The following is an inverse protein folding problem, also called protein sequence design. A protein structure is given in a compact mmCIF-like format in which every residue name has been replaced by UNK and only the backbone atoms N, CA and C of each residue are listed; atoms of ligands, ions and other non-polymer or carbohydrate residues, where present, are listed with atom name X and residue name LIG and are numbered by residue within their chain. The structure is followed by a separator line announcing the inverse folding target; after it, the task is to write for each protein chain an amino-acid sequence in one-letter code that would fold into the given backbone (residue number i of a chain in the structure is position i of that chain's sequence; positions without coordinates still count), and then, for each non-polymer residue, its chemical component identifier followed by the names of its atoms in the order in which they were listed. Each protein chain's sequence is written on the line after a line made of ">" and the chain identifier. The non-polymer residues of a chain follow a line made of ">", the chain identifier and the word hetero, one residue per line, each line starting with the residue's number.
data_IF_709952293257
#
_entry.id   IF_709952293257
#
_cell.length_a   1.000
_cell.length_b   1.000
_cell.length_c   1.000
_cell.angle_alpha   90.00
_cell.angle_beta   90.00
_cell.angle_gamma   90.00
#
_symmetry.space_group_name_H-M   'P 1'
#
loop_
_entity.id
_entity.type
_entity.pdbx_description
1 polymer ?
#
# COMPACT_ATOMS: atom_id res chain seq x y z
N UNK A 1 36.68 -8.45 41.77
CA UNK A 1 37.47 -8.29 40.09
C UNK A 1 36.29 -8.66 39.37
N UNK A 2 35.24 -7.77 39.07
CA UNK A 2 33.80 -7.76 37.91
C UNK A 2 34.58 -8.32 36.62
N UNK A 3 35.04 -9.53 36.37
CA UNK A 3 34.77 -9.91 34.76
C UNK A 3 33.81 -9.28 34.19
N UNK A 4 33.82 -8.45 33.35
CA UNK A 4 32.57 -8.10 32.09
C UNK A 4 32.73 -8.88 31.26
N UNK A 5 31.58 -9.64 30.72
CA UNK A 5 32.32 -10.46 29.82
C UNK A 5 31.43 -10.03 28.66
N UNK A 6 32.76 -9.61 27.60
CA UNK A 6 32.97 -9.88 26.62
C UNK A 6 32.29 -10.06 25.53
N UNK A 7 31.03 -10.00 25.14
CA UNK A 7 30.56 -10.45 23.88
C UNK A 7 30.87 -10.40 22.73
N UNK A 8 31.52 -11.83 22.21
CA UNK A 8 32.38 -11.84 20.73
C UNK A 8 31.44 -11.27 20.05
N UNK A 9 31.79 -10.26 18.87
CA UNK A 9 31.02 -9.76 17.37
C UNK A 9 30.03 -11.30 17.07
N UNK A 10 30.99 -12.06 17.27
CA UNK A 10 30.41 -13.73 16.78
C UNK A 10 29.14 -14.10 16.89
N UNK A 11 29.00 -14.35 18.04
CA UNK A 11 28.02 -14.44 18.98
C UNK A 11 26.80 -13.22 19.01
N UNK A 12 26.71 -12.01 18.73
CA UNK A 12 25.92 -11.26 18.53
C UNK A 12 25.09 -11.47 17.04
N UNK A 13 26.31 -11.72 15.61
CA UNK A 13 25.35 -12.33 14.59
C UNK A 13 24.93 -13.05 14.47
N UNK A 14 25.31 -14.75 15.45
CA UNK A 14 24.72 -15.82 15.74
C UNK A 14 23.36 -15.09 16.30
N UNK A 15 23.22 -14.55 17.31
CA UNK A 15 21.74 -14.36 17.98
C UNK A 15 20.75 -13.69 17.03
N UNK A 16 21.24 -12.53 16.18
CA UNK A 16 20.30 -11.76 15.54
C UNK A 16 20.17 -12.80 14.32
N UNK A 17 20.96 -13.60 13.57
CA UNK A 17 20.28 -14.62 12.62
C UNK A 17 19.28 -15.50 13.29
N UNK A 18 19.50 -16.09 14.33
CA UNK A 18 18.21 -16.94 15.32
C UNK A 18 17.12 -16.14 15.37
N UNK A 19 17.08 -14.98 15.79
CA UNK A 19 16.34 -13.91 15.97
C UNK A 19 15.25 -13.58 14.48
N UNK A 20 16.29 -13.25 13.35
CA UNK A 20 15.77 -13.46 12.38
C UNK A 20 14.90 -14.62 12.06
N UNK A 21 15.62 -15.50 12.18
CA UNK A 21 14.39 -17.56 12.03
C UNK A 21 13.34 -17.69 12.84
N UNK A 22 13.48 -17.33 14.43
CA UNK A 22 12.17 -17.17 14.88
C UNK A 22 11.06 -16.42 14.79
N UNK A 23 11.53 -14.79 14.00
CA UNK A 23 10.58 -14.31 13.61
C UNK A 23 9.69 -14.60 12.36
N UNK A 24 10.51 -15.16 11.25
CA UNK A 24 9.67 -15.85 10.17
C UNK A 24 9.30 -17.27 10.29
N UNK A 25 9.74 -17.98 11.72
CA UNK A 25 8.31 -19.27 11.83
C UNK A 25 7.21 -18.94 12.99
N UNK A 26 7.20 -17.56 12.95
CA UNK A 26 6.16 -17.03 14.05
C UNK A 26 4.86 -16.82 13.06
N UNK A 27 3.65 -17.16 13.53
CA UNK A 27 2.19 -17.02 12.36
C UNK A 27 2.12 -15.66 12.79
N UNK A 28 1.66 -14.82 11.80
CA UNK A 28 1.19 -13.74 11.93
C UNK A 28 2.40 -12.18 12.22
N UNK A 29 3.56 -12.80 12.49
CA UNK A 29 5.07 -12.26 12.51
C UNK A 29 5.24 -11.39 11.45
N UNK A 30 5.27 -12.39 10.28
CA UNK A 30 5.91 -11.76 8.79
C UNK A 30 4.80 -11.03 8.24
N UNK A 31 3.29 -11.21 8.58
CA UNK A 31 2.59 -10.35 7.76
C UNK A 31 2.73 -8.94 8.68
N UNK A 32 2.73 -8.94 9.92
CA UNK A 32 2.53 -7.84 10.59
C UNK A 32 3.96 -7.20 10.41
N UNK A 33 5.08 -7.43 9.81
CA UNK A 33 6.19 -6.76 9.55
C UNK A 33 5.63 -6.37 8.18
N UNK A 34 5.47 -7.44 6.95
CA UNK A 34 5.30 -6.85 5.57
C UNK A 34 4.27 -6.06 5.62
N UNK A 35 2.77 -5.84 6.31
CA UNK A 35 1.84 -4.97 6.77
C UNK A 35 2.52 -3.21 6.98
N UNK A 36 4.13 -3.53 7.74
CA UNK A 36 4.47 -1.78 8.35
C UNK A 36 5.28 -1.97 6.99
N UNK A 37 5.91 -2.78 6.20
CA UNK A 37 6.44 -2.23 4.92
C UNK A 37 6.01 -2.21 3.80
N UNK A 38 4.68 -2.76 3.91
CA UNK A 38 3.90 -2.35 2.35
C UNK A 38 3.82 -1.11 1.49
N UNK A 39 4.26 -0.93 0.04
CA UNK A 39 4.16 0.19 -0.23
C UNK A 39 2.91 0.69 -0.29
N UNK A 40 2.01 1.92 -0.44
CA UNK A 40 1.11 2.11 -0.17
C UNK A 40 0.76 2.24 -1.88
N UNK A 41 -0.73 1.69 -2.67
CA UNK A 41 -1.13 1.46 -3.99
C UNK A 41 -1.79 2.54 -4.15
N UNK A 42 -1.22 3.29 -5.40
CA UNK A 42 -2.45 4.58 -6.17
C UNK A 42 -2.75 4.28 -7.54
N UNK A 43 -2.99 4.83 -7.86
CA UNK A 43 -4.00 5.09 -9.26
C UNK A 43 -3.77 6.41 -10.16
N UNK A 44 -3.16 6.89 -11.45
CA UNK A 44 -3.49 8.14 -12.45
C UNK A 44 -4.96 7.80 -12.71
N UNK A 45 -5.46 8.45 -12.77
CA UNK A 45 -7.00 8.85 -13.19
C UNK A 45 -7.11 9.68 -14.64
N UNK A 46 -7.45 9.47 -15.91
CA UNK A 46 -7.77 10.64 -16.48
C UNK A 46 -8.76 11.20 -16.42
N UNK A 47 -9.07 12.78 -16.33
CA UNK A 47 -9.77 13.27 -16.17
C UNK A 47 -11.26 13.86 -17.09
N UNK A 48 -10.55 14.06 -18.52
CA UNK A 48 -11.68 14.66 -19.53
C UNK A 48 -11.79 13.70 -20.42
N UNK A 49 -11.92 12.29 -20.17
CA UNK A 49 -12.41 11.36 -21.12
C UNK A 49 -14.03 11.53 -21.40
N UNK A 50 -14.34 11.92 -21.82
CA UNK A 50 -15.84 12.03 -21.56
C UNK A 50 -16.82 10.51 -21.62
N UNK A 51 -17.68 10.71 -20.61
CA UNK A 51 -18.63 9.43 -20.02
C UNK A 51 -18.23 7.96 -20.53
N UNK A 52 -17.10 8.00 -19.89
CA UNK A 52 -16.21 6.37 -19.98
C UNK A 52 -16.16 5.99 -18.65
N UNK A 53 -16.76 5.23 -18.18
CA UNK A 53 -16.14 4.79 -17.01
C UNK A 53 -14.89 3.56 -17.47
N UNK A 54 -13.91 3.34 -16.68
CA UNK A 54 -12.50 2.64 -16.86
C UNK A 54 -11.48 3.58 -17.14
N UNK A 55 -11.67 4.79 -16.82
CA UNK A 55 -10.22 5.87 -17.00
C UNK A 55 -9.01 5.81 -16.25
N UNK A 56 -8.52 4.19 -15.45
CA UNK A 56 -7.18 4.28 -14.60
C UNK A 56 -6.31 4.32 -15.94
N UNK A 57 -5.22 5.09 -15.93
CA UNK A 57 -3.66 5.53 -17.14
C UNK A 57 -2.96 4.81 -16.42
N UNK A 58 -3.22 4.11 -15.38
CA UNK A 58 -1.97 3.28 -14.46
C UNK A 58 -2.31 2.84 -13.32
N UNK A 59 -1.30 2.45 -12.25
CA UNK A 59 -1.00 1.82 -10.96
C UNK A 59 0.29 2.17 -10.56
N UNK A 60 0.46 2.14 -9.95
CA UNK A 60 1.62 2.94 -8.63
C UNK A 60 1.81 2.41 -7.32
N UNK A 61 2.94 2.10 -7.31
CA UNK A 61 3.46 2.00 -5.89
C UNK A 61 4.23 3.05 -5.34
N UNK A 62 3.98 4.02 -3.63
CA UNK A 62 4.45 4.58 -3.21
C UNK A 62 5.00 3.80 -2.29
N UNK A 63 6.77 3.85 -2.39
CA UNK A 63 7.73 3.40 -0.86
C UNK A 63 7.76 4.50 -0.03
N UNK A 64 8.85 4.21 1.02
CA UNK A 64 9.39 5.43 1.51
C UNK A 64 10.40 6.19 1.11
N UNK A 65 10.89 5.62 -0.16
CA UNK A 65 11.73 6.86 -0.73
C UNK A 65 12.05 7.05 -2.21
N UNK A 66 10.72 6.22 -2.69
CA UNK A 66 10.19 6.37 -4.28
C UNK A 66 9.26 6.12 -4.65
N UNK A 67 8.82 6.24 -5.74
CA UNK A 67 7.43 5.60 -6.54
C UNK A 67 7.58 4.73 -7.55
N UNK A 68 7.34 3.79 -8.13
CA UNK A 68 6.82 2.64 -9.13
C UNK A 68 5.60 3.09 -10.13
N UNK A 69 5.92 3.05 -10.93
CA UNK A 69 4.57 3.63 -11.85
C UNK A 69 4.37 2.66 -13.39
N UNK A 70 3.19 1.79 -13.30
CA UNK A 70 3.05 1.19 -14.58
C UNK A 70 1.83 1.66 -15.20
N UNK A 71 2.13 2.39 -16.84
CA UNK A 71 0.78 2.31 -17.59
C UNK A 71 0.56 1.17 -17.70
N UNK A 72 -1.13 1.10 -17.63
CA UNK A 72 -2.09 0.07 -18.33
C UNK A 72 -1.47 -0.78 -19.72
N UNK A 73 -1.60 -1.61 -19.73
CA UNK A 73 -1.07 -2.58 -20.68
C UNK A 73 0.63 -2.77 -20.83
N UNK A 74 1.10 -2.22 -19.59
CA UNK A 74 2.50 -2.25 -19.84
C UNK A 74 3.33 -1.95 -20.66
N UNK A 75 3.04 -0.99 -21.61
CA UNK A 75 3.48 -0.22 -22.23
C UNK A 75 4.45 0.85 -22.19
N UNK A 76 4.72 1.10 -20.29
CA UNK A 76 5.62 2.42 -19.90
C UNK A 76 5.69 2.21 -18.35
N UNK A 77 6.78 2.34 -17.85
CA UNK A 77 7.08 2.17 -16.85
C UNK A 77 8.29 3.41 -16.30
N UNK A 78 8.03 3.70 -15.13
CA UNK A 78 9.01 4.68 -14.38
C UNK A 78 9.28 4.67 -13.12
N UNK A 79 10.43 4.92 -12.49
CA UNK A 79 11.04 4.88 -11.24
C UNK A 79 10.90 6.41 -10.91
N UNK A 80 10.73 7.31 -9.98
CA UNK A 80 10.18 8.75 -9.70
C UNK A 80 10.92 8.40 -7.93
N UNK A 81 11.58 9.69 -7.56
CA UNK A 81 11.43 10.13 -6.58
C UNK A 81 10.21 10.32 -5.41
N UNK A 82 9.46 10.82 -5.97
CA UNK A 82 7.67 11.11 -5.32
C UNK A 82 6.94 10.72 -6.44
N UNK A 83 5.63 10.72 -5.65
CA UNK A 83 3.99 10.41 -6.67
C UNK A 83 3.60 11.40 -7.55
N UNK A 84 4.62 12.77 -6.81
CA UNK A 84 3.76 13.72 -7.81
C UNK A 84 4.47 13.98 -9.52
N UNK A 85 5.44 13.25 -9.02
CA UNK A 85 6.61 13.23 -10.06
C UNK A 85 6.40 12.50 -11.53
N UNK A 86 5.30 11.44 -11.06
CA UNK A 86 5.04 10.40 -11.79
C UNK A 86 4.06 11.62 -12.63
N UNK A 87 2.85 12.23 -11.83
CA UNK A 87 1.92 12.97 -12.58
C UNK A 87 2.29 14.00 -13.48
N UNK A 88 3.36 14.49 -13.43
CA UNK A 88 4.19 15.24 -14.17
C UNK A 88 4.52 14.91 -15.33
N UNK A 89 5.28 13.76 -14.94
CA UNK A 89 5.93 12.60 -16.22
C UNK A 89 4.63 12.40 -17.44
N UNK A 90 4.05 12.01 -16.87
CA UNK A 90 2.61 11.59 -18.00
C UNK A 90 1.45 12.23 -18.44
N UNK A 91 1.84 13.09 -17.59
CA UNK A 91 1.02 14.84 -18.14
C UNK A 91 1.69 15.52 -19.20
N UNK A 92 2.54 15.22 -19.69
CA UNK A 92 4.07 15.95 -20.87
C UNK A 92 3.25 15.51 -21.96
N UNK A 93 2.32 13.81 -21.83
CA UNK A 93 1.71 13.60 -22.94
C UNK A 93 0.08 14.33 -23.35
N UNK A 94 0.13 14.97 -22.56
CA UNK A 94 -1.22 16.24 -23.48
C UNK A 94 -2.11 16.01 -22.23
N UNK A 95 -2.02 14.51 -21.59
CA UNK A 95 -3.14 14.24 -21.01
C UNK A 95 -3.20 14.73 -19.44
N UNK A 96 -4.80 15.19 -18.89
CA UNK A 96 -5.04 15.83 -17.64
C UNK A 96 -5.38 14.53 -16.39
N UNK A 97 -4.48 14.06 -15.89
CA UNK A 97 -4.31 12.83 -15.04
C UNK A 97 -4.45 13.49 -13.48
N UNK A 98 -5.10 12.76 -12.48
CA UNK A 98 -5.32 12.87 -11.07
C UNK A 98 -5.12 11.51 -10.40
N UNK A 99 -4.05 12.46 -9.19
CA UNK A 99 -3.42 10.99 -8.68
C UNK A 99 -4.32 10.48 -7.70
N UNK A 100 -5.11 9.52 -7.18
CA UNK A 100 -5.80 8.53 -6.35
C UNK A 100 -5.52 7.40 -5.78
N UNK A 101 -5.43 7.67 -4.42
CA UNK A 101 -4.72 6.53 -3.43
C UNK A 101 -5.69 5.38 -3.56
N UNK A 102 -5.34 4.23 -3.74
CA UNK A 102 -6.25 2.71 -3.23
C UNK A 102 -6.53 2.79 -1.85
N UNK A 103 -7.52 3.02 -1.15
CA UNK A 103 -8.05 2.22 0.47
C UNK A 103 -8.82 1.49 0.23
N UNK A 104 -7.73 -0.14 0.94
CA UNK A 104 -8.77 -1.36 1.06
C UNK A 104 -9.73 -1.17 2.28
N UNK A 105 -10.81 -1.75 1.38
CA UNK A 105 -12.02 -1.48 2.35
C UNK A 105 -11.31 -2.29 3.78
N UNK A 106 -11.69 -1.49 4.94
CA UNK A 106 -11.61 -1.55 6.30
C UNK A 106 -12.99 -3.31 6.47
N UNK A 107 -12.06 -3.95 6.57
CA UNK A 107 -12.89 -5.47 6.62
C UNK A 107 -14.07 -4.80 7.75
N UNK A 108 -15.41 -4.84 7.47
CA UNK A 108 -16.36 -4.76 8.65
C UNK A 108 -16.91 -5.87 9.13
N UNK A 109 -15.94 -5.54 10.42
CA UNK A 109 -16.18 -6.72 11.57
C UNK A 109 -17.94 -6.80 10.91
N UNK A 110 -18.27 -8.15 10.82
CA UNK A 110 -19.80 -8.30 10.69
C UNK A 110 -20.97 -7.84 11.49
N UNK A 111 -21.78 -7.24 10.85
CA UNK A 111 -22.63 -6.90 12.01
C UNK A 111 -23.79 -8.16 11.29
N UNK A 112 -23.19 -9.13 12.76
CA UNK A 112 -24.37 -9.92 13.21
C UNK A 112 -25.32 -9.10 13.77
N UNK A 113 -26.91 -8.99 13.28
CA UNK A 113 -27.34 -8.90 14.69
C UNK A 113 -28.38 -7.27 14.96
N UNK A 114 -29.01 -6.89 14.14
CA UNK A 114 -30.25 -6.34 14.09
C UNK A 114 -31.16 -5.81 13.41
N UNK A 115 -32.55 -6.99 12.85
CA UNK A 115 -33.56 -6.29 12.51
C UNK A 115 -33.60 -4.83 12.39
N UNK A 116 -33.60 -3.61 11.40
CA UNK A 116 -34.40 -2.26 11.42
C UNK A 116 -35.65 -2.42 11.14
N UNK A 117 -36.39 -2.11 12.12
CA UNK A 117 -37.92 -2.56 11.68
C UNK A 117 -38.37 -1.53 10.56
N UNK A 118 -38.67 -1.10 9.36
CA UNK A 118 -38.96 -0.57 8.26
C UNK A 118 -39.99 0.73 8.92
N UNK A 119 -39.79 1.54 9.32
CA UNK A 119 -40.74 2.34 9.82
C UNK A 119 -41.51 3.18 8.80
N UNK A 120 -42.52 2.53 8.02
CA UNK A 120 -43.81 3.19 7.34
C UNK A 120 -44.32 4.36 7.69
N UNK A 121 -43.83 5.38 7.09
CA UNK A 121 -44.21 6.80 7.42
C UNK A 121 -45.61 6.48 6.29
N UNK A 122 -46.42 7.03 7.12
CA UNK A 122 -47.62 6.89 6.59
C UNK A 122 -48.13 8.75 6.66
N UNK A 123 -48.08 9.10 5.58
CA UNK A 123 -48.90 10.33 5.03
C UNK A 123 -49.96 10.63 5.24
N UNK A 124 -50.64 11.09 6.51
CA UNK A 124 -51.86 11.51 5.89
C UNK A 124 -51.66 13.68 5.39
#
# INVERSE_FOLDING_TARGET
>A
MTAETRTQPDDRLRADLAWLGAIQDTPGMLEAFVAGHAPRVFALVEQDIGMLEDTVFGWGLQFSDHAVVVARGGTFSTVCSHVDDAVKIFAVTGRNLRLVWHSPPTPTASANGRDQPKRRRVLR
#
